data_IF_143919705111
#
_entry.id   IF_143919705111
#
_cell.length_a   1.000
_cell.length_b   1.000
_cell.length_c   1.000
_cell.angle_alpha   90.00
_cell.angle_beta   90.00
_cell.angle_gamma   90.00
#
_symmetry.space_group_name_H-M   'P 1'
#
loop_
_entity.id
_entity.type
_entity.pdbx_description
1 polymer ?
#
# COMPACT_ATOMS: atom_id res chain seq x y z
N UNK A 1 -19.68 2.98 1.66
CA UNK A 1 -18.50 3.15 1.66
C UNK A 1 -18.11 1.39 0.72
N UNK A 2 -17.13 1.23 -0.22
CA UNK A 2 -17.25 0.09 -1.30
C UNK A 2 -16.36 -0.44 -0.41
N UNK A 3 -16.29 -2.34 -0.86
CA UNK A 3 -15.25 -2.80 -0.18
C UNK A 3 -13.95 -2.42 -0.31
N UNK A 4 -13.56 -1.90 -2.10
CA UNK A 4 -12.24 -1.57 -2.42
C UNK A 4 -12.15 -0.20 -1.56
N UNK A 5 -12.79 0.43 -1.45
CA UNK A 5 -12.97 1.84 -0.63
C UNK A 5 -12.17 1.43 1.19
N UNK A 6 -12.68 1.12 1.87
CA UNK A 6 -12.52 0.23 3.13
C UNK A 6 -10.93 -0.55 2.83
N UNK A 7 -10.66 -1.26 2.26
CA UNK A 7 -9.83 -2.34 2.05
C UNK A 7 -8.30 -0.90 1.95
N UNK A 8 -8.41 -0.39 1.00
CA UNK A 8 -7.85 0.96 0.74
C UNK A 8 -7.19 1.88 1.85
N UNK A 9 -8.20 1.91 2.65
CA UNK A 9 -7.96 2.63 3.97
C UNK A 9 -6.92 1.95 4.52
N UNK A 10 -7.65 1.04 4.80
CA UNK A 10 -6.56 -0.19 5.92
C UNK A 10 -5.01 -0.11 5.31
N UNK A 11 -5.07 -0.65 3.97
CA UNK A 11 -3.68 -0.45 3.54
C UNK A 11 -2.75 0.91 3.00
N UNK A 12 -3.53 1.85 3.36
CA UNK A 12 -2.82 3.32 3.80
C UNK A 12 -2.45 3.11 5.15
N UNK A 13 -3.55 2.83 5.83
CA UNK A 13 -2.66 2.90 7.33
C UNK A 13 -1.80 2.12 7.91
N UNK A 14 -1.69 0.84 7.34
CA UNK A 14 -0.55 -0.07 7.60
C UNK A 14 0.52 0.55 7.04
N UNK A 15 0.84 0.73 5.60
CA UNK A 15 1.51 1.87 5.19
C UNK A 15 2.32 2.84 6.13
N UNK A 16 1.40 3.54 6.37
CA UNK A 16 2.20 4.94 7.44
C UNK A 16 2.18 4.27 8.19
N UNK A 17 1.97 3.75 8.96
CA UNK A 17 2.18 2.44 10.72
C UNK A 17 3.97 1.70 10.22
N UNK A 18 3.58 1.56 9.26
CA UNK A 18 4.96 0.74 8.60
C UNK A 18 6.46 1.38 8.42
N UNK A 19 6.29 2.49 7.30
CA UNK A 19 7.03 3.37 7.42
C UNK A 19 7.36 4.61 8.96
N UNK A 20 6.57 4.92 9.57
CA UNK A 20 7.03 5.19 11.00
C UNK A 20 7.89 4.04 12.21
N UNK A 21 7.07 2.74 11.56
CA UNK A 21 7.64 1.80 12.63
C UNK A 21 9.49 1.66 11.75
N UNK A 22 9.51 1.97 10.70
CA UNK A 22 11.00 1.94 10.12
C UNK A 22 11.90 3.17 10.40
N UNK A 23 11.68 4.57 10.46
CA UNK A 23 11.63 5.91 10.81
C UNK A 23 12.51 5.73 12.59
N UNK A 24 11.05 5.10 13.05
CA UNK A 24 11.69 4.65 14.72
C UNK A 24 12.44 3.79 14.92
N UNK A 25 12.48 2.69 13.97
CA UNK A 25 13.92 1.43 14.16
C UNK A 25 15.26 2.20 14.05
N UNK A 26 15.27 2.48 12.40
CA UNK A 26 16.58 2.85 11.80
C UNK A 26 17.50 4.03 12.53
N UNK A 27 16.37 5.21 12.86
CA UNK A 27 16.86 6.32 13.40
C UNK A 27 17.31 5.91 15.23
N UNK A 28 16.33 5.21 15.47
CA UNK A 28 16.83 5.12 17.07
C UNK A 28 17.98 4.01 17.02
N UNK A 29 18.45 3.00 16.06
CA UNK A 29 19.69 2.24 16.15
C UNK A 29 20.93 3.32 16.14
N UNK A 30 20.73 4.51 15.23
CA UNK A 30 21.55 5.41 14.51
C UNK A 30 22.24 6.63 16.70
N UNK A 31 20.96 6.88 16.65
CA UNK A 31 20.78 7.45 17.57
C UNK A 31 21.67 7.09 18.87
N UNK A 32 21.29 5.43 19.30
CA UNK A 32 21.81 4.96 20.28
C UNK A 32 23.05 4.57 20.27
N UNK A 33 23.95 4.78 18.90
CA UNK A 33 25.44 4.42 18.70
C UNK A 33 25.73 2.99 18.08
N UNK A 34 24.52 2.14 17.86
CA UNK A 34 24.78 0.61 17.72
C UNK A 34 24.87 0.49 16.67
N UNK A 35 24.51 1.70 15.33
CA UNK A 35 24.66 1.61 13.66
C UNK A 35 25.26 2.70 13.98
N UNK A 36 26.44 3.09 12.62
CA UNK A 36 27.18 4.07 11.95
C UNK A 36 26.16 4.56 10.89
N UNK A 37 26.31 5.80 10.50
CA UNK A 37 25.60 6.32 9.64
C UNK A 37 26.19 6.07 8.34
N UNK A 38 27.53 5.73 8.53
CA UNK A 38 28.11 5.22 7.19
C UNK A 38 27.99 3.82 7.02
N UNK A 39 27.51 2.79 8.00
CA UNK A 39 27.48 1.47 7.59
C UNK A 39 25.92 1.13 6.39
N UNK A 40 26.66 1.24 5.52
CA UNK A 40 25.42 0.08 4.21
C UNK A 40 25.33 -0.76 4.74
N UNK A 41 25.55 -1.97 5.01
CA UNK A 41 25.14 -3.12 5.62
C UNK A 41 23.90 -3.28 5.96
N UNK A 42 24.41 -2.46 7.30
CA UNK A 42 23.26 -2.43 8.35
C UNK A 42 21.93 -1.86 7.50
N UNK A 43 22.33 -0.64 6.89
CA UNK A 43 20.91 -0.02 5.82
C UNK A 43 20.73 -0.88 4.98
N UNK A 44 21.49 -1.97 4.36
CA UNK A 44 20.82 -2.42 3.29
C UNK A 44 19.98 -3.51 3.99
N UNK A 45 20.40 -3.97 5.02
CA UNK A 45 19.75 -5.23 5.93
C UNK A 45 18.12 -4.76 6.57
N UNK A 46 18.30 -3.55 6.70
CA UNK A 46 17.01 -3.21 7.67
C UNK A 46 15.91 -2.67 6.57
N UNK A 47 16.39 -2.46 5.65
CA UNK A 47 15.68 -1.96 4.29
C UNK A 47 14.94 -3.19 4.01
N UNK A 48 16.03 -4.03 3.76
CA UNK A 48 15.15 -5.56 3.07
C UNK A 48 14.19 -6.44 4.10
N UNK A 49 14.19 -5.94 4.99
CA UNK A 49 13.90 -6.54 5.79
C UNK A 49 12.43 -5.99 6.09
N UNK A 50 12.41 -4.41 6.24
CA UNK A 50 11.01 -3.77 6.38
C UNK A 50 10.43 -4.44 5.03
N UNK A 51 11.08 -4.13 3.63
CA UNK A 51 9.93 -4.84 2.67
C UNK A 51 9.30 -6.25 2.40
N UNK A 52 10.02 -7.23 3.40
CA UNK A 52 9.73 -8.25 3.46
C UNK A 52 8.63 -7.87 4.33
N UNK A 53 8.81 -7.36 5.21
CA UNK A 53 7.62 -7.34 6.32
C UNK A 53 6.75 -6.56 5.66
N UNK A 54 6.66 -5.34 5.14
CA UNK A 54 5.54 -4.96 4.22
C UNK A 54 4.71 -6.02 3.29
N UNK A 55 5.37 -6.69 2.60
CA UNK A 55 5.04 -7.70 1.34
C UNK A 55 4.15 -8.49 2.26
N UNK A 56 4.49 -9.15 3.93
CA UNK A 56 3.82 -10.16 4.75
C UNK A 56 2.26 -9.46 5.02
N UNK A 57 2.17 -8.45 5.81
CA UNK A 57 1.43 -6.88 5.79
C UNK A 57 -0.08 -7.02 4.96
N UNK A 58 1.07 -6.99 3.85
CA UNK A 58 0.32 -6.59 2.22
C UNK A 58 -1.10 -8.19 2.04
N UNK A 59 -0.45 -9.35 2.02
CA UNK A 59 -0.72 -10.30 2.21
C UNK A 59 -1.74 -10.90 2.74
N UNK A 60 -1.51 -10.33 4.34
CA UNK A 60 -2.54 -10.75 5.61
C UNK A 60 -3.76 -9.55 5.10
N UNK A 61 -3.32 -8.46 5.02
CA UNK A 61 -4.50 -7.23 4.65
C UNK A 61 -5.77 -7.88 3.47
N UNK A 62 -4.90 -8.46 2.24
CA UNK A 62 -5.34 -9.33 1.23
C UNK A 62 -6.40 -10.32 1.71
N UNK A 63 -5.97 -10.99 2.45
CA UNK A 63 -6.77 -12.58 2.59
C UNK A 63 -7.79 -12.29 4.05
N UNK A 64 -7.57 -11.71 4.60
CA UNK A 64 -8.46 -10.72 5.58
C UNK A 64 -9.69 -10.57 5.25
N UNK A 65 -9.58 -9.66 4.38
CA UNK A 65 -10.58 -8.71 3.45
C UNK A 65 -11.80 -9.71 2.64
N UNK A 66 -10.56 -10.80 1.66
CA UNK A 66 -11.21 -11.51 1.04
C UNK A 66 -12.56 -12.45 2.20
N UNK A 67 -11.56 -12.60 3.17
CA UNK A 67 -12.52 -13.89 4.09
C UNK A 67 -14.05 -12.73 4.39
N UNK A 68 -13.54 -11.50 5.00
CA UNK A 68 -14.31 -10.76 5.13
C UNK A 68 -15.96 -10.04 4.33
N UNK A 69 -15.09 -9.83 3.09
CA UNK A 69 -16.33 -9.64 2.11
C UNK A 69 -17.12 -10.96 2.00
N UNK A 70 -16.85 -12.55 1.75
CA UNK A 70 -17.46 -13.73 1.74
C UNK A 70 -18.58 -13.88 2.58
N UNK A 71 -17.57 -13.77 4.00
CA UNK A 71 -19.01 -14.07 5.19
C UNK A 71 -19.98 -12.94 5.09
N UNK A 72 -19.56 -11.63 4.86
CA UNK A 72 -20.72 -10.57 5.06
C UNK A 72 -21.60 -10.43 3.92
N UNK A 73 -21.16 -10.90 2.50
CA UNK A 73 -22.43 -11.38 1.29
C UNK A 73 -23.01 -12.69 1.90
N UNK A 74 -22.28 -13.50 2.21
CA UNK A 74 -23.30 -15.28 2.55
C UNK A 74 -23.85 -14.58 3.98
N UNK A 75 -23.87 -14.08 4.88
CA UNK A 75 -24.58 -13.77 6.01
C UNK A 75 -25.73 -12.98 5.63
N UNK A 76 -25.44 -11.31 4.70
CA UNK A 76 -26.65 -10.94 4.71
C UNK A 76 -27.38 -11.51 3.79
N UNK A 77 -26.93 -12.10 2.60
CA UNK A 77 -28.13 -13.11 1.79
C UNK A 77 -29.06 -13.74 2.57
N UNK A 78 -28.32 -14.83 3.98
CA UNK A 78 -28.87 -15.61 4.60
C UNK A 78 -30.49 -15.16 5.40
N UNK A 79 -30.12 -13.60 5.59
CA UNK A 79 -30.98 -13.11 6.84
C UNK A 79 -32.05 -12.17 5.70
N UNK A 80 -31.76 -12.15 4.31
CA UNK A 80 -32.82 -11.32 3.57
C UNK A 80 -33.51 -12.94 2.82
N UNK A 81 -33.10 -13.98 2.45
CA UNK A 81 -34.04 -14.61 1.80
C UNK A 81 -33.72 -16.21 2.99
N UNK A 82 -34.76 -16.63 3.52
CA UNK A 82 -34.25 -17.76 4.27
C UNK A 82 -34.63 -18.98 3.35
N UNK A 83 -34.59 -19.37 1.89
CA UNK A 83 -35.03 -20.19 0.44
C UNK A 83 -33.29 -19.44 -0.30
N UNK A 84 -31.72 -19.42 0.18
CA UNK A 84 -31.26 -19.37 -0.85
C UNK A 84 -30.53 -20.26 -0.73
N UNK A 85 -30.24 -21.12 -2.04
CA UNK A 85 -29.32 -21.93 -1.86
C UNK A 85 -27.85 -21.73 -2.62
N UNK A 86 -26.98 -22.85 -1.76
CA UNK A 86 -25.55 -22.01 -1.96
C UNK A 86 -24.60 -21.79 -3.04
N UNK A 87 -25.59 -22.20 -4.29
CA UNK A 87 -24.94 -21.96 -5.54
C UNK A 87 -25.45 -20.57 -6.18
N UNK A 88 -26.31 -19.81 -5.35
CA UNK A 88 -26.94 -18.69 -5.72
C UNK A 88 -25.98 -17.39 -4.55
N UNK A 89 -25.35 -18.22 -3.68
CA UNK A 89 -24.38 -17.51 -2.67
C UNK A 89 -22.86 -17.22 -3.24
N UNK A 90 -22.53 -18.55 -4.29
CA UNK A 90 -21.28 -18.80 -4.69
C UNK A 90 -21.23 -17.66 -5.64
N UNK A 91 -22.35 -17.64 -6.69
CA UNK A 91 -22.83 -16.43 -7.76
C UNK A 91 -22.89 -15.48 -7.81
N UNK A 92 -23.49 -14.83 -6.26
CA UNK A 92 -23.13 -13.30 -6.08
C UNK A 92 -21.77 -13.07 -5.84
N UNK A 93 -20.88 -13.62 -5.03
CA UNK A 93 -19.79 -12.95 -4.00
C UNK A 93 -18.66 -13.44 -5.35
N UNK A 94 -18.75 -13.96 -6.70
CA UNK A 94 -18.44 -14.63 -7.77
C UNK A 94 -18.36 -12.55 -8.60
N UNK A 95 -19.70 -12.44 -8.47
CA UNK A 95 -20.07 -11.46 -9.34
C UNK A 95 -19.55 -10.11 -8.76
N UNK A 96 -19.60 -10.07 -7.22
CA UNK A 96 -19.36 -8.78 -6.31
C UNK A 96 -17.51 -8.69 -6.31
N UNK A 97 -17.06 -9.62 -7.02
CA UNK A 97 -15.57 -10.03 -7.04
C UNK A 97 -14.82 -9.65 -8.79
N UNK A 98 -15.87 -9.41 -9.47
CA UNK A 98 -15.55 -8.62 -11.00
C UNK A 98 -15.06 -7.57 -10.55
N UNK A 99 -13.78 -7.45 -11.17
CA UNK A 99 -13.54 -5.53 -11.54
C UNK A 99 -14.00 -5.10 -12.40
N UNK A 100 -14.72 -3.96 -12.48
CA UNK A 100 -15.22 -3.21 -13.10
C UNK A 100 -14.02 -2.37 -13.95
N UNK A 101 -14.43 -1.86 -15.18
CA UNK A 101 -13.87 -1.22 -15.84
C UNK A 101 -13.51 0.23 -15.33
N UNK A 102 -14.16 0.77 -14.17
CA UNK A 102 -14.34 2.30 -13.31
C UNK A 102 -12.77 1.43 -12.76
N UNK A 103 -13.03 0.38 -11.94
CA UNK A 103 -11.89 0.04 -10.83
C UNK A 103 -10.67 -0.14 -11.61
N UNK A 104 -10.35 -0.63 -12.75
CA UNK A 104 -8.94 -0.57 -13.67
C UNK A 104 -8.75 1.24 -14.05
N UNK A 105 -9.63 1.79 -14.52
CA UNK A 105 -9.20 3.32 -14.93
C UNK A 105 -8.74 3.91 -13.57
N UNK A 106 -9.09 3.83 -12.43
CA UNK A 106 -8.64 4.17 -10.94
C UNK A 106 -7.37 3.45 -10.95
N UNK A 107 -7.06 2.41 -10.46
CA UNK A 107 -5.97 1.84 -10.79
C UNK A 107 -4.76 2.50 -11.53
N UNK A 108 -5.11 2.50 -12.98
CA UNK A 108 -3.80 3.02 -13.78
C UNK A 108 -3.98 4.55 -13.43
N UNK A 109 -4.85 5.16 -13.16
CA UNK A 109 -4.57 6.97 -12.90
C UNK A 109 -4.02 6.71 -11.72
N UNK A 110 -3.95 6.41 -10.66
CA UNK A 110 -3.61 6.63 -9.35
C UNK A 110 -2.07 5.77 -9.34
N UNK A 111 -1.71 4.95 -10.28
CA UNK A 111 -0.20 4.57 -10.05
C UNK A 111 0.62 5.39 -10.98
N UNK A 112 0.01 6.24 -11.95
CA UNK A 112 0.40 7.49 -12.83
C UNK A 112 1.09 8.38 -11.49
N UNK A 113 0.29 8.54 -11.01
CA UNK A 113 0.78 9.80 -9.59
C UNK A 113 1.53 9.21 -8.57
N UNK A 114 1.47 7.70 -8.85
CA UNK A 114 2.90 7.16 -7.92
C UNK A 114 4.23 7.17 -8.54
N UNK A 115 3.98 6.89 -9.63
CA UNK A 115 5.15 7.14 -11.01
C UNK A 115 5.98 8.27 -10.40
N UNK A 116 5.12 9.28 -11.05
CA UNK A 116 5.74 10.86 -11.25
C UNK A 116 6.16 10.71 -9.57
N UNK A 117 5.70 10.57 -8.26
CA UNK A 117 6.54 10.56 -7.35
C UNK A 117 7.85 9.94 -7.18
N UNK A 118 7.43 9.09 -7.31
CA UNK A 118 8.72 7.93 -7.36
C UNK A 118 10.31 8.03 -8.14
N UNK A 119 9.33 8.57 -9.40
CA UNK A 119 10.58 9.00 -10.56
C UNK A 119 11.34 10.47 -10.00
N UNK A 120 9.92 11.34 -9.38
CA UNK A 120 11.13 12.54 -8.65
C UNK A 120 11.97 12.07 -7.56
N UNK A 121 11.92 11.36 -6.59
CA UNK A 121 12.20 10.86 -5.49
C UNK A 121 13.66 9.91 -6.47
N UNK A 122 13.68 9.61 -7.20
CA UNK A 122 14.81 8.77 -7.96
C UNK A 122 15.73 9.82 -8.14
N UNK A 123 15.31 10.64 -8.49
CA UNK A 123 15.79 12.13 -9.45
C UNK A 123 16.45 12.64 -8.07
N UNK A 124 16.23 12.90 -7.37
CA UNK A 124 16.31 13.30 -6.32
C UNK A 124 17.25 12.64 -5.19
N UNK A 125 17.12 11.41 -5.08
CA UNK A 125 18.13 10.60 -4.96
C UNK A 125 19.53 10.83 -5.61
N UNK A 126 19.64 10.64 -6.74
CA UNK A 126 20.96 11.02 -7.33
C UNK A 126 21.70 12.32 -7.34
N UNK A 127 20.73 13.42 -7.28
CA UNK A 127 20.87 14.64 -7.01
C UNK A 127 21.96 14.64 -5.70
N UNK A 128 21.50 13.92 -4.31
CA UNK A 128 22.25 14.06 -3.24
C UNK A 128 23.30 13.35 -3.20
N UNK A 129 23.82 12.47 -4.22
CA UNK A 129 25.09 11.93 -4.13
C UNK A 129 25.92 12.98 -5.02
N UNK A 130 25.57 14.29 -5.47
CA UNK A 130 26.64 15.02 -6.57
C UNK A 130 26.51 16.15 -5.28
N UNK A 131 25.99 16.40 -4.20
CA UNK A 131 26.26 17.04 -2.62
C UNK A 131 27.16 16.48 -2.21
N UNK A 132 28.13 15.38 -2.32
CA UNK A 132 28.71 14.59 -2.00
C UNK A 132 28.57 14.05 -0.43
N UNK A 133 26.82 13.83 0.04
CA UNK A 133 26.07 12.82 0.48
C UNK A 133 26.55 11.24 0.79
N UNK A 134 26.48 10.73 1.86
CA UNK A 134 26.45 9.24 2.36
C UNK A 134 25.81 8.21 1.31
N UNK A 135 25.93 7.28 0.90
CA UNK A 135 25.00 6.33 -0.34
C UNK A 135 24.33 5.96 0.74
N UNK A 136 24.65 5.99 2.12
CA UNK A 136 23.45 5.36 3.04
C UNK A 136 22.02 6.97 3.10
N UNK A 137 22.39 8.05 2.60
CA UNK A 137 21.27 8.81 2.29
C UNK A 137 20.37 8.97 1.13
N UNK A 138 21.40 8.14 0.31
CA UNK A 138 20.70 7.97 -0.74
C UNK A 138 19.44 6.85 -1.00
N UNK A 139 19.84 5.94 -0.43
CA UNK A 139 19.00 4.49 -0.39
C UNK A 139 17.87 4.73 0.73
N UNK A 140 17.77 5.55 1.51
CA UNK A 140 16.63 6.02 2.37
C UNK A 140 16.24 6.99 1.51
N UNK A 141 16.44 8.08 0.86
CA UNK A 141 15.50 8.77 -0.16
C UNK A 141 14.81 7.97 -1.25
N UNK A 142 15.73 6.91 -1.89
CA UNK A 142 14.51 6.24 -2.59
C UNK A 142 13.99 5.23 -2.21
N UNK A 143 14.11 4.44 -0.80
CA UNK A 143 12.88 3.67 -0.04
C UNK A 143 11.72 4.78 0.60
N UNK A 144 12.28 6.03 1.06
CA UNK A 144 11.48 6.81 1.52
C UNK A 144 10.05 7.39 -0.04
N UNK A 145 10.84 7.54 -1.29
CA UNK A 145 10.74 7.39 -2.01
C UNK A 145 9.38 6.71 -2.63
N UNK A 146 9.24 5.34 -2.40
CA UNK A 146 8.52 4.20 -2.95
C UNK A 146 7.55 4.04 -2.01
N UNK A 147 7.93 4.57 -0.43
CA UNK A 147 6.87 4.24 0.26
C UNK A 147 5.89 5.76 0.32
N UNK A 148 6.25 6.45 -0.04
CA UNK A 148 5.74 7.96 -0.14
C UNK A 148 4.85 8.00 -1.36
N UNK A 149 5.15 7.32 -2.49
CA UNK A 149 4.57 7.16 -3.89
C UNK A 149 3.78 5.90 -3.75
N UNK A 150 3.68 4.99 -3.27
CA UNK A 150 2.42 4.21 -2.31
C UNK A 150 1.31 4.86 -1.62
N UNK A 151 1.62 5.50 -0.98
CA UNK A 151 0.33 6.19 -0.15
C UNK A 151 -0.04 7.32 -0.82
N UNK A 152 0.71 7.81 -1.94
CA UNK A 152 0.14 8.93 -2.81
C UNK A 152 -0.88 8.03 -3.21
N UNK A 153 -0.85 7.17 -4.05
CA UNK A 153 -1.82 5.87 -4.85
C UNK A 153 -2.41 5.65 -4.06
N UNK A 154 -2.35 5.10 -2.81
CA UNK A 154 -4.09 4.55 -1.59
C UNK A 154 -4.40 6.03 -2.03
N UNK A 155 -3.95 7.28 -1.09
CA UNK A 155 -4.71 8.32 -1.40
C UNK A 155 -5.46 8.68 -2.66
N UNK A 156 -5.05 8.70 -3.50
CA UNK A 156 -5.90 8.97 -5.03
C UNK A 156 -6.61 7.94 -6.02
N UNK A 157 -6.35 6.66 -5.02
CA UNK A 157 -7.69 5.58 -5.19
C UNK A 157 -8.66 5.99 -4.33
N UNK A 158 -8.75 5.98 -2.69
CA UNK A 158 -9.41 7.00 -2.34
C UNK A 158 -10.23 8.12 -2.53
N UNK A 159 -9.39 9.13 -3.30
CA UNK A 159 -10.00 10.45 -3.67
C UNK A 159 -11.51 10.40 -5.14
N UNK A 160 -10.24 9.35 -6.05
CA UNK A 160 -10.98 9.32 -7.47
C UNK A 160 -11.85 7.81 -7.13
N UNK A 161 -12.37 7.08 -5.82
CA UNK A 161 -13.61 6.33 -5.58
C UNK A 161 -14.67 7.75 -4.60
N UNK A 162 -14.07 8.40 -4.34
CA UNK A 162 -15.47 9.24 -3.84
C UNK A 162 -15.87 10.30 -4.34
N UNK A 163 -15.45 10.76 -5.57
CA UNK A 163 -15.69 11.74 -6.76
C UNK A 163 -16.22 11.33 -7.77
N UNK A 164 -15.94 10.01 -8.11
CA UNK A 164 -16.23 9.70 -8.88
C UNK A 164 -15.49 10.07 -10.36
N UNK A 165 -15.09 9.00 -11.27
CA UNK A 165 -14.25 9.20 -12.35
C UNK A 165 -15.28 10.03 -13.52
N UNK A 166 -15.47 11.54 -13.56
CA UNK A 166 -15.78 11.95 -14.84
C UNK A 166 -14.75 11.71 -15.94
N UNK A 167 -15.66 11.03 -17.40
CA UNK A 167 -15.19 10.57 -18.56
C UNK A 167 -14.26 12.25 -19.16
N UNK A 168 -13.25 12.18 -18.91
CA UNK A 168 -12.63 13.55 -19.97
C UNK A 168 -12.73 12.87 -21.14
#
# INVERSE_FOLDING_TARGET
>A
MSYQEKKTIVSVLAAIILIAAYCIYAFSRVRLGTADFGDLKFWAITILIFIGIGIAVTIIIQIVFHILLSIAIAVRKKLENEKCDDRDIEKTIKLEMVEDEMDKLIELKSMRISFIIVGAGFVSALLSLIFYSSVAVLLNILFISFFVGSLFEGLAKLYYYRKGLKNG
#
